data_IF_918117309626
#
_entry.id   IF_918117309626
#
_cell.length_a   1.000
_cell.length_b   1.000
_cell.length_c   1.000
_cell.angle_alpha   90.00
_cell.angle_beta   90.00
_cell.angle_gamma   90.00
#
_symmetry.space_group_name_H-M   'P 1'
#
loop_
_entity.id
_entity.type
_entity.pdbx_description
1 polymer ?
#
# COMPACT_ATOMS: atom_id res chain seq x y z
N UNK A 1 -14.02 -5.91 24.32
CA UNK A 1 -13.26 -5.16 24.83
C UNK A 1 -12.73 -4.66 23.21
N UNK A 2 -12.36 -3.80 22.91
CA UNK A 2 -11.88 -3.36 21.46
C UNK A 2 -11.64 -2.56 20.38
N UNK A 3 -13.21 -2.59 19.66
CA UNK A 3 -13.70 -2.59 18.41
C UNK A 3 -13.91 -0.47 18.64
N UNK A 4 -13.85 0.31 19.48
CA UNK A 4 -14.44 1.62 19.87
C UNK A 4 -13.00 2.11 19.86
N UNK A 5 -11.62 2.11 20.36
CA UNK A 5 -10.94 2.54 20.59
C UNK A 5 -9.92 2.79 19.19
N UNK A 6 -9.83 1.67 18.14
CA UNK A 6 -9.42 1.97 17.03
C UNK A 6 -9.64 2.72 16.12
N UNK A 7 -10.96 2.97 16.35
CA UNK A 7 -11.77 4.44 15.95
C UNK A 7 -11.09 5.81 15.94
N UNK A 8 -10.87 6.06 17.27
CA UNK A 8 -10.17 7.25 17.87
C UNK A 8 -8.98 7.80 17.58
N UNK A 9 -8.16 6.13 18.08
CA UNK A 9 -6.80 6.57 17.51
C UNK A 9 -6.40 6.76 15.95
N UNK A 10 -7.17 6.53 15.20
CA UNK A 10 -7.52 6.36 13.50
C UNK A 10 -7.83 8.15 13.15
N UNK A 11 -8.28 8.61 13.95
CA UNK A 11 -9.05 10.23 13.83
C UNK A 11 -8.03 11.23 14.49
N UNK A 12 -7.62 10.56 15.25
CA UNK A 12 -6.29 11.49 15.97
C UNK A 12 -4.95 11.70 15.14
N UNK A 13 -4.71 9.87 14.61
CA UNK A 13 -3.65 9.96 13.45
C UNK A 13 -3.71 11.05 12.31
N UNK A 14 -5.28 10.88 11.73
CA UNK A 14 -6.13 11.95 10.64
C UNK A 14 -5.78 13.25 10.43
N UNK A 15 -6.25 13.37 11.55
CA UNK A 15 -5.80 14.63 11.92
C UNK A 15 -4.49 15.86 12.12
N UNK A 16 -3.79 14.91 12.86
CA UNK A 16 -2.23 15.19 12.79
C UNK A 16 -1.41 14.82 11.51
N UNK A 17 -1.98 14.25 10.53
CA UNK A 17 -1.28 14.36 9.43
C UNK A 17 -1.70 14.90 8.67
N UNK A 18 -3.16 15.69 8.52
CA UNK A 18 -3.59 16.70 7.81
C UNK A 18 -2.69 17.92 8.46
N UNK A 19 -2.98 17.99 9.54
CA UNK A 19 -2.12 19.82 10.28
C UNK A 19 -0.86 19.38 9.66
N UNK A 20 -0.05 18.27 9.79
CA UNK A 20 1.37 18.55 8.74
C UNK A 20 1.47 18.56 7.19
N UNK A 21 0.49 18.38 6.48
CA UNK A 21 0.35 18.61 5.50
C UNK A 21 0.71 16.74 4.53
N UNK A 22 1.20 16.18 5.37
CA UNK A 22 1.01 14.83 4.81
C UNK A 22 0.42 13.95 4.56
N UNK A 23 -1.09 14.35 4.09
CA UNK A 23 -2.42 13.33 4.02
C UNK A 23 -2.74 14.18 2.71
N UNK A 24 -2.19 13.35 1.61
CA UNK A 24 -3.04 14.05 0.36
C UNK A 24 -4.71 14.16 0.41
N UNK A 25 -5.10 14.74 -0.35
CA UNK A 25 -6.46 15.28 -0.72
C UNK A 25 -7.46 13.72 -1.08
N UNK A 26 -8.43 13.29 -0.31
CA UNK A 26 -9.29 12.18 -0.69
C UNK A 26 -8.29 10.60 -0.43
N UNK A 27 -7.17 10.88 0.46
CA UNK A 27 -6.75 9.64 1.36
C UNK A 27 -6.81 9.68 3.20
N UNK A 28 -7.28 8.68 2.90
CA UNK A 28 -7.43 8.38 4.65
C UNK A 28 -6.06 7.45 4.88
N UNK A 29 -5.88 8.10 7.20
CA UNK A 29 -5.24 7.14 7.63
C UNK A 29 -5.31 5.75 8.00
N UNK A 30 -3.79 5.15 7.97
CA UNK A 30 -4.51 3.60 8.13
C UNK A 30 -3.78 3.17 9.07
N UNK A 31 -3.77 2.59 10.60
CA UNK A 31 -3.27 2.28 11.22
C UNK A 31 -2.43 1.00 11.44
N UNK A 32 -2.81 0.37 10.34
CA UNK A 32 -1.90 -0.98 10.14
C UNK A 32 -1.42 -0.59 8.46
N UNK A 33 -0.64 -1.52 7.96
CA UNK A 33 -0.05 -1.73 6.81
C UNK A 33 -1.41 -1.50 5.74
N UNK A 34 -1.52 -0.11 4.91
CA UNK A 34 -2.71 -0.03 3.72
C UNK A 34 -2.48 -1.56 2.77
N UNK A 35 -3.67 -1.70 2.52
CA UNK A 35 -3.62 -2.28 1.44
C UNK A 35 -3.00 -1.67 0.09
N UNK A 36 -2.06 -2.42 -0.57
CA UNK A 36 -1.18 -1.68 -1.78
C UNK A 36 -1.94 -2.37 -2.97
N UNK A 37 -2.51 -3.44 -3.18
CA UNK A 37 -2.89 -3.84 -4.24
C UNK A 37 -4.39 -4.08 -4.91
N UNK A 38 -4.72 -3.61 -6.45
CA UNK A 38 -5.83 -3.44 -6.32
C UNK A 38 -6.02 -4.95 -7.61
N UNK A 39 -7.41 -5.31 -7.34
CA UNK A 39 -7.82 -7.13 -7.82
C UNK A 39 -6.63 -7.95 -7.51
N UNK A 40 -7.40 -8.90 -8.34
CA UNK A 40 -6.82 -10.58 -7.21
C UNK A 40 -5.13 -10.31 -7.40
N UNK A 41 -4.56 -11.35 -6.63
CA UNK A 41 -3.34 -11.71 -6.18
C UNK A 41 -2.99 -12.98 -7.58
N UNK A 42 -2.23 -12.79 -8.41
CA UNK A 42 -2.00 -13.92 -8.75
C UNK A 42 -0.85 -14.94 -8.47
N UNK A 43 -1.18 -16.38 -9.02
CA UNK A 43 -0.50 -17.31 -8.13
C UNK A 43 0.65 -17.08 -8.75
N UNK A 44 1.57 -17.02 -7.54
CA UNK A 44 3.75 -17.55 -7.58
C UNK A 44 3.98 -18.63 -7.37
N UNK A 45 4.46 -19.60 -8.52
CA UNK A 45 5.55 -20.52 -8.43
C UNK A 45 6.90 -20.04 -8.81
N UNK A 46 7.73 -20.17 -7.45
CA UNK A 46 9.14 -19.57 -7.52
C UNK A 46 10.03 -20.44 -8.65
N UNK A 47 9.23 -21.77 -9.02
CA UNK A 47 10.28 -22.53 -9.46
C UNK A 47 9.95 -22.37 -11.05
N UNK A 48 9.18 -22.04 -11.57
CA UNK A 48 8.72 -21.47 -12.86
C UNK A 48 8.97 -19.97 -13.06
N UNK A 49 9.45 -19.41 -12.16
CA UNK A 49 9.32 -17.89 -11.92
C UNK A 49 10.67 -17.53 -12.70
N UNK A 50 10.66 -16.69 -13.71
CA UNK A 50 11.71 -16.00 -14.82
C UNK A 50 12.00 -14.44 -14.51
N UNK A 51 12.40 -13.68 -14.13
CA UNK A 51 12.69 -12.28 -14.34
C UNK A 51 13.29 -11.79 -15.57
N UNK A 52 12.30 -10.93 -16.04
CA UNK A 52 13.13 -10.82 -17.57
C UNK A 52 13.00 -9.03 -17.65
N UNK A 53 13.60 -8.50 -18.01
CA UNK A 53 14.47 -6.84 -18.27
C UNK A 53 14.34 -6.54 -19.84
N UNK A 54 13.72 -5.76 -20.57
CA UNK A 54 13.71 -5.12 -21.64
C UNK A 54 13.21 -3.96 -21.84
N UNK A 55 13.83 -3.38 -22.71
CA UNK A 55 13.83 -1.23 -23.09
C UNK A 55 14.86 -1.31 -24.31
N UNK A 56 15.53 -0.24 -24.59
CA UNK A 56 16.28 0.02 -25.63
C UNK A 56 17.32 -0.67 -26.07
N UNK A 57 17.40 -1.69 -25.89
CA UNK A 57 18.75 -2.81 -25.97
C UNK A 57 18.02 -3.94 -27.04
N UNK A 58 18.95 -4.58 -27.82
CA UNK A 58 18.45 -5.35 -28.77
C UNK A 58 18.07 -6.93 -28.35
N UNK A 59 18.25 -7.04 -27.12
CA UNK A 59 17.71 -8.22 -26.20
C UNK A 59 17.80 -8.38 -25.01
N UNK A 60 16.87 -9.11 -24.64
CA UNK A 60 16.03 -8.91 -23.21
C UNK A 60 17.29 -9.53 -22.23
N UNK A 61 17.46 -9.41 -20.95
CA UNK A 61 18.04 -10.01 -20.10
C UNK A 61 16.73 -10.80 -19.25
#
# INVERSE_FOLDING_TARGET
>A
MGLFSNVTERKALEAKMKEAGRLPQGQSATLKWPVLHTGSLPRFDPALWDFQTWGLVENRL
#
